data_IF_780622152968
#
_entry.id   IF_780622152968
#
_cell.length_a   1.000
_cell.length_b   1.000
_cell.length_c   1.000
_cell.angle_alpha   90.00
_cell.angle_beta   90.00
_cell.angle_gamma   90.00
#
_symmetry.space_group_name_H-M   'P 1'
#
loop_
_entity.id
_entity.type
_entity.pdbx_description
1 polymer ?
#
# COMPACT_ATOMS: atom_id res chain seq x y z
N UNK A 1 -36.70 81.49 11.93
CA UNK A 1 -37.16 82.27 11.20
C UNK A 1 -37.04 81.26 10.13
N UNK A 2 -38.12 80.98 9.55
CA UNK A 2 -39.03 81.56 8.36
C UNK A 2 -37.54 82.12 7.42
N UNK A 3 -38.45 81.40 5.67
CA UNK A 3 -39.42 81.04 5.05
C UNK A 3 -39.25 80.73 4.08
N UNK A 4 -39.78 79.71 3.15
CA UNK A 4 -39.60 79.16 1.30
C UNK A 4 -39.24 80.38 0.48
N UNK A 5 -39.04 79.80 -1.15
CA UNK A 5 -40.37 79.32 -1.78
C UNK A 5 -39.83 78.48 -2.66
N UNK A 6 -39.85 76.89 -2.63
CA UNK A 6 -41.37 76.38 -3.70
C UNK A 6 -40.79 76.85 -5.17
N UNK A 7 -41.12 75.41 -6.05
CA UNK A 7 -40.21 74.85 -6.84
C UNK A 7 -40.78 73.56 -7.15
N UNK A 8 -41.86 73.38 -7.58
CA UNK A 8 -42.85 71.99 -7.83
C UNK A 8 -42.39 71.51 -9.47
N UNK A 9 -41.53 70.43 -9.80
CA UNK A 9 -42.35 69.23 -10.73
C UNK A 9 -41.70 68.08 -10.67
N UNK A 10 -43.06 67.40 -10.45
CA UNK A 10 -43.07 65.49 -10.95
C UNK A 10 -43.46 65.98 -12.30
N UNK A 11 -43.84 64.27 -12.62
CA UNK A 11 -43.80 63.34 -11.86
C UNK A 11 -42.52 61.87 -12.99
N UNK A 12 -42.49 61.25 -12.42
CA UNK A 12 -42.55 59.46 -12.23
C UNK A 12 -42.18 58.63 -11.64
N UNK A 13 -42.44 57.70 -10.94
CA UNK A 13 -42.00 56.93 -10.26
C UNK A 13 -41.17 55.96 -10.82
N UNK A 14 -40.65 55.00 -9.82
CA UNK A 14 -39.13 54.57 -10.18
C UNK A 14 -39.06 53.40 -8.78
N UNK A 15 -39.70 52.62 -8.67
CA UNK A 15 -39.98 51.39 -7.75
C UNK A 15 -38.66 50.91 -6.89
N UNK A 16 -38.33 50.84 -5.58
CA UNK A 16 -36.94 50.40 -5.31
C UNK A 16 -36.57 48.66 -5.73
N UNK A 17 -36.48 48.50 -7.06
CA UNK A 17 -36.17 47.19 -7.49
C UNK A 17 -34.70 46.96 -6.94
N UNK A 18 -34.27 45.58 -5.93
CA UNK A 18 -33.54 45.07 -5.77
C UNK A 18 -32.28 45.02 -6.42
N UNK A 19 -31.38 45.89 -6.56
CA UNK A 19 -30.07 45.07 -7.26
C UNK A 19 -28.91 44.22 -6.03
N UNK A 20 -30.03 42.90 -6.14
CA UNK A 20 -29.37 42.12 -5.87
C UNK A 20 -27.60 41.99 -6.94
N UNK A 21 -26.61 41.80 -6.70
CA UNK A 21 -25.89 42.26 -8.05
C UNK A 21 -25.59 40.44 -7.84
N UNK A 22 -26.19 39.77 -9.10
CA UNK A 22 -26.29 38.62 -9.47
C UNK A 22 -24.17 38.40 -9.84
N UNK A 23 -23.76 37.74 -9.31
CA UNK A 23 -22.21 37.11 -9.46
C UNK A 23 -22.44 36.22 -10.56
N UNK A 24 -22.07 36.62 -11.62
CA UNK A 24 -21.95 36.20 -12.82
C UNK A 24 -21.36 34.88 -12.90
N UNK A 25 -22.49 33.39 -12.14
CA UNK A 25 -21.14 32.12 -12.18
C UNK A 25 -21.00 32.28 -13.66
N UNK A 26 -19.36 31.66 -13.55
CA UNK A 26 -18.72 30.82 -14.51
C UNK A 26 -19.45 29.92 -15.31
N UNK A 27 -19.17 29.76 -16.56
CA UNK A 27 -19.94 28.43 -17.09
C UNK A 27 -19.08 27.02 -17.73
N UNK A 28 -19.62 26.30 -16.82
CA UNK A 28 -19.22 24.87 -16.53
C UNK A 28 -18.09 25.12 -18.04
N UNK A 29 -18.10 25.17 -18.65
CA UNK A 29 -17.09 25.10 -19.90
C UNK A 29 -16.03 26.10 -19.80
N UNK A 30 -15.96 27.37 -18.68
CA UNK A 30 -14.61 27.90 -18.67
C UNK A 30 -14.18 27.59 -17.16
N UNK A 31 -14.98 27.02 -16.31
CA UNK A 31 -14.52 26.18 -15.31
C UNK A 31 -13.75 24.80 -15.91
N UNK A 32 -14.40 24.43 -16.42
CA UNK A 32 -13.60 22.88 -17.25
C UNK A 32 -12.06 23.49 -17.77
N UNK A 33 -11.95 24.02 -18.58
CA UNK A 33 -10.85 25.29 -18.83
C UNK A 33 -9.90 25.60 -17.89
N UNK A 34 -10.34 26.28 -16.73
CA UNK A 34 -9.23 26.68 -15.46
C UNK A 34 -9.01 25.01 -15.02
N UNK A 35 -9.44 24.16 -15.28
CA UNK A 35 -9.04 22.91 -14.48
C UNK A 35 -8.17 22.10 -15.11
N UNK A 36 -7.71 22.47 -16.84
CA UNK A 36 -7.28 22.11 -17.87
C UNK A 36 -6.05 22.48 -18.13
N UNK A 37 -5.93 24.16 -17.78
CA UNK A 37 -4.77 25.40 -18.17
C UNK A 37 -3.96 24.64 -16.67
N UNK A 38 -2.67 24.45 -17.16
CA UNK A 38 -1.41 24.05 -16.51
C UNK A 38 -1.01 25.21 -15.22
N UNK A 39 -1.29 26.69 -15.54
CA UNK A 39 -1.07 27.84 -15.27
C UNK A 39 -2.33 28.42 -14.08
N UNK A 40 -3.30 27.77 -14.37
CA UNK A 40 -4.32 27.93 -13.51
C UNK A 40 -3.97 27.59 -12.26
N UNK A 41 -4.63 28.58 -10.84
CA UNK A 41 -4.48 28.10 -9.67
C UNK A 41 -5.28 27.07 -9.04
N UNK A 42 -5.64 26.34 -10.27
CA UNK A 42 -6.78 25.07 -9.87
C UNK A 42 -5.80 23.80 -10.63
N UNK A 43 -5.23 23.82 -10.95
CA UNK A 43 -4.12 23.05 -11.66
C UNK A 43 -3.74 21.92 -10.98
N UNK A 44 -3.94 20.79 -11.13
CA UNK A 44 -3.23 19.69 -10.22
C UNK A 44 -2.17 19.49 -10.13
N UNK A 45 -1.94 19.41 -8.36
CA UNK A 45 -0.63 18.67 -8.03
C UNK A 45 0.16 17.51 -9.02
N UNK A 46 1.04 17.55 -9.34
CA UNK A 46 2.35 16.73 -9.56
C UNK A 46 2.09 15.42 -8.98
N UNK A 47 0.81 15.06 -8.27
CA UNK A 47 1.08 13.48 -7.49
C UNK A 47 -0.05 13.37 -7.99
N UNK A 48 -1.46 13.84 -8.64
CA UNK A 48 -2.61 13.37 -8.78
C UNK A 48 -2.86 12.68 -9.65
N UNK A 49 -3.78 11.56 -9.22
CA UNK A 49 -4.01 10.46 -9.95
C UNK A 49 -4.96 11.09 -11.45
N UNK A 50 -4.76 10.20 -12.14
CA UNK A 50 -6.41 10.21 -13.12
C UNK A 50 -7.32 10.44 -12.69
N UNK A 51 -7.72 10.19 -12.06
CA UNK A 51 -9.31 10.05 -11.01
C UNK A 51 -9.11 10.71 -10.18
N UNK A 52 -8.58 11.91 -9.69
CA UNK A 52 -8.53 13.35 -9.09
C UNK A 52 -8.88 14.41 -10.36
N UNK A 53 -8.85 14.11 -11.65
CA UNK A 53 -8.82 14.76 -13.23
C UNK A 53 -10.35 14.30 -12.96
N UNK A 54 -10.79 13.44 -13.00
CA UNK A 54 -12.56 13.02 -13.49
C UNK A 54 -13.51 13.79 -12.35
N UNK A 55 -12.88 13.30 -10.91
CA UNK A 55 -13.66 13.95 -9.77
C UNK A 55 -13.88 15.15 -9.95
N UNK A 56 -12.98 16.40 -10.28
CA UNK A 56 -12.76 17.47 -10.54
C UNK A 56 -13.62 17.86 -11.84
N UNK A 57 -13.29 17.22 -13.16
CA UNK A 57 -14.40 17.40 -14.02
C UNK A 57 -16.29 17.01 -13.45
N UNK A 58 -16.54 15.91 -12.73
CA UNK A 58 -17.72 15.73 -11.95
C UNK A 58 -17.99 16.90 -11.10
N UNK A 59 -17.25 17.17 -10.24
CA UNK A 59 -17.35 18.59 -9.19
C UNK A 59 -18.51 19.84 -10.67
N UNK A 60 -17.54 19.99 -11.38
CA UNK A 60 -18.19 21.31 -12.56
C UNK A 60 -18.91 20.38 -13.29
N UNK A 61 -19.43 19.39 -13.56
CA UNK A 61 -20.24 18.93 -14.52
C UNK A 61 -21.83 18.71 -13.50
N UNK A 62 -21.63 18.32 -12.57
CA UNK A 62 -22.41 17.49 -11.79
C UNK A 62 -22.14 17.70 -10.07
N UNK A 63 -22.04 18.82 -9.77
CA UNK A 63 -21.56 19.17 -8.23
C UNK A 63 -22.21 18.19 -7.21
N UNK A 64 -23.87 17.82 -6.84
CA UNK A 64 -24.88 17.53 -6.26
C UNK A 64 -24.21 15.47 -6.44
N UNK A 65 -23.19 15.58 -7.01
CA UNK A 65 -22.70 13.77 -7.12
C UNK A 65 -21.22 14.18 -5.88
N UNK A 66 -21.10 15.21 -5.89
CA UNK A 66 -19.66 15.09 -5.05
C UNK A 66 -20.26 15.75 -3.72
N UNK A 67 -21.04 15.96 -3.12
CA UNK A 67 -21.63 16.58 -1.57
C UNK A 67 -22.17 15.20 -1.06
N UNK A 68 -21.75 15.31 -0.22
CA UNK A 68 -22.43 14.37 1.11
C UNK A 68 -22.23 12.74 0.92
N UNK A 69 -23.01 11.95 0.91
CA UNK A 69 -23.09 10.66 0.62
C UNK A 69 -22.98 10.00 -0.95
N UNK A 70 -23.41 11.06 -1.81
CA UNK A 70 -23.33 10.94 -3.17
C UNK A 70 -21.67 10.36 -3.51
N UNK A 71 -20.97 11.31 -3.15
CA UNK A 71 -19.46 11.27 -3.43
C UNK A 71 -19.13 9.61 -3.49
N UNK A 72 -19.43 8.68 -2.71
CA UNK A 72 -19.30 7.03 -2.93
C UNK A 72 -19.30 5.92 -3.67
N UNK A 73 -21.17 6.94 -4.72
CA UNK A 73 -21.17 6.36 -5.99
C UNK A 73 -20.18 6.52 -7.28
N UNK A 74 -19.49 7.23 -7.00
CA UNK A 74 -18.17 8.03 -7.96
C UNK A 74 -16.96 7.48 -7.92
N UNK A 75 -16.33 7.35 -6.56
CA UNK A 75 -15.26 7.22 -5.91
C UNK A 75 -14.95 5.49 -6.26
N UNK A 76 -13.54 5.82 -7.33
CA UNK A 76 -13.20 4.35 -7.43
C UNK A 76 -11.67 4.40 -6.54
N UNK A 77 -11.20 5.04 -6.37
CA UNK A 77 -9.75 5.01 -5.77
C UNK A 77 -9.90 6.11 -4.31
N UNK A 78 -9.49 5.10 -3.47
CA UNK A 78 -9.61 6.05 -2.19
C UNK A 78 -7.88 5.24 -1.21
N UNK A 79 -7.42 6.76 -1.23
CA UNK A 79 -6.19 6.51 -0.89
C UNK A 79 -6.00 6.78 0.81
N UNK A 80 -5.84 6.32 1.70
CA UNK A 80 -5.42 6.53 2.80
C UNK A 80 -3.85 6.49 3.63
N UNK A 81 -3.17 7.04 3.25
CA UNK A 81 -1.68 6.77 3.66
C UNK A 81 -1.15 7.50 4.41
N UNK A 82 -0.17 6.64 5.65
CA UNK A 82 0.33 7.56 6.47
C UNK A 82 -0.97 8.49 7.47
N UNK A 83 -2.02 7.73 8.17
CA UNK A 83 -2.88 8.07 9.20
C UNK A 83 -2.93 7.20 10.05
N UNK A 84 -2.67 6.03 10.64
CA UNK A 84 -2.80 5.56 11.49
C UNK A 84 -3.86 5.15 11.28
N UNK A 85 -4.60 4.66 10.34
CA UNK A 85 -5.31 3.30 10.25
C UNK A 85 -5.24 2.41 11.08
N UNK A 86 -5.94 1.43 11.85
CA UNK A 86 -5.79 0.66 12.77
C UNK A 86 -6.81 -0.63 11.84
N UNK A 87 -7.61 -0.35 11.38
CA UNK A 87 -9.07 -1.21 10.87
C UNK A 87 -9.87 -0.65 10.12
N UNK A 88 -10.14 -1.96 9.05
CA UNK A 88 -11.15 -1.32 7.92
C UNK A 88 -12.25 -2.02 8.04
N UNK A 89 -13.44 -1.16 8.42
CA UNK A 89 -14.85 -1.41 8.97
C UNK A 89 -15.89 -1.35 7.94
N UNK A 90 -16.95 -1.41 8.26
CA UNK A 90 -17.82 -1.97 7.16
C UNK A 90 -18.82 -0.87 6.26
N UNK A 91 -17.66 0.52 6.88
CA UNK A 91 -17.92 1.51 6.55
C UNK A 91 -17.52 2.02 4.69
N UNK A 92 -16.53 1.20 4.53
CA UNK A 92 -15.92 1.02 3.15
C UNK A 92 -17.07 0.17 2.44
N UNK A 93 -18.05 0.18 2.21
CA UNK A 93 -18.93 -0.93 1.37
C UNK A 93 -19.87 -0.22 1.18
N UNK A 94 -19.54 1.20 1.41
CA UNK A 94 -20.45 2.32 1.34
C UNK A 94 -19.84 2.91 -0.41
N UNK A 95 -18.88 2.69 -0.74
CA UNK A 95 -17.88 3.02 -1.95
C UNK A 95 -18.67 1.52 -3.04
N UNK A 96 -19.37 1.90 -3.72
CA UNK A 96 -19.83 0.96 -4.22
C UNK A 96 -19.27 0.71 -5.95
N UNK A 97 -18.07 1.21 -6.56
CA UNK A 97 -17.72 1.75 -7.30
C UNK A 97 -15.72 1.49 -7.05
N UNK A 98 -15.82 1.35 -5.71
CA UNK A 98 -14.41 1.28 -5.48
C UNK A 98 -13.52 0.11 -6.27
N UNK A 99 -12.64 0.56 -6.78
CA UNK A 99 -11.68 -0.46 -7.81
C UNK A 99 -10.10 -0.32 -6.65
N UNK A 100 -9.88 0.81 -6.38
CA UNK A 100 -8.70 0.81 -5.43
C UNK A 100 -8.50 1.26 -4.05
N UNK A 101 -8.02 0.71 -3.59
CA UNK A 101 -7.95 1.06 -1.79
C UNK A 101 -6.60 0.66 -1.51
N UNK A 102 -5.96 1.77 -1.11
CA UNK A 102 -4.63 2.26 -0.76
C UNK A 102 -4.59 2.72 0.75
N UNK A 103 -4.29 1.55 1.25
CA UNK A 103 -3.57 1.97 3.39
C UNK A 103 -2.25 1.66 3.53
N UNK A 104 -1.30 1.98 2.45
CA UNK A 104 0.17 1.88 2.84
C UNK A 104 0.20 3.28 3.85
N UNK A 105 1.31 2.69 5.11
CA UNK A 105 2.17 2.76 6.21
C UNK A 105 1.35 3.20 6.79
N UNK A 106 -0.05 1.99 7.92
CA UNK A 106 -0.70 2.01 8.40
C UNK A 106 -0.35 1.51 9.44
N UNK A 107 -1.60 1.30 10.68
CA UNK A 107 -0.88 0.12 12.11
C UNK A 107 -1.98 -1.03 11.52
N UNK A 108 -2.52 -1.63 10.65
CA UNK A 108 -3.59 -2.43 10.53
C UNK A 108 -2.82 -3.93 10.81
N UNK A 109 -3.37 -4.59 11.30
CA UNK A 109 -2.74 -6.04 12.00
C UNK A 109 -3.74 -6.91 11.26
N UNK A 110 -5.21 -6.55 11.02
CA UNK A 110 -5.84 -7.83 10.51
C UNK A 110 -6.84 -7.31 9.46
N UNK A 111 -6.94 -8.05 8.51
CA UNK A 111 -8.10 -7.40 6.66
C UNK A 111 -9.17 -7.90 6.75
N UNK A 112 -10.53 -7.47 7.11
CA UNK A 112 -11.61 -8.90 7.31
C UNK A 112 -12.00 -8.99 5.78
N UNK A 113 -12.25 -9.73 4.82
CA UNK A 113 -12.53 -9.57 3.57
C UNK A 113 -13.80 -9.01 3.22
N UNK A 114 -14.98 -9.46 4.42
CA UNK A 114 -16.32 -8.82 4.23
C UNK A 114 -16.69 -7.36 4.34
N UNK A 115 -15.68 -6.79 5.03
CA UNK A 115 -15.69 -5.25 4.74
C UNK A 115 -14.73 -4.57 3.36
N UNK A 116 -14.34 -5.51 2.43
CA UNK A 116 -13.96 -4.68 1.05
C UNK A 116 -14.94 -5.26 0.13
N UNK A 117 -15.05 -3.99 -0.62
CA UNK A 117 -16.08 -3.79 -1.56
C UNK A 117 -15.63 -5.32 -3.05
N UNK A 118 -16.54 -6.19 -3.42
CA UNK A 118 -16.61 -6.83 -4.22
C UNK A 118 -15.63 -6.32 -5.74
N UNK A 119 -15.84 -5.02 -5.40
CA UNK A 119 -15.45 -4.43 -6.88
C UNK A 119 -14.11 -4.28 -6.67
N UNK A 120 -12.85 -4.76 -5.86
CA UNK A 120 -11.75 -4.10 -5.69
C UNK A 120 -10.92 -4.79 -6.16
N UNK A 121 -9.66 -3.98 -6.94
CA UNK A 121 -9.17 -4.59 -8.09
C UNK A 121 -7.52 -4.58 -7.32
N UNK A 122 -7.21 -3.74 -6.64
CA UNK A 122 -6.22 -3.56 -6.05
C UNK A 122 -6.10 -2.75 -4.48
N UNK A 123 -5.62 -3.73 -4.29
CA UNK A 123 -5.45 -3.51 -2.42
C UNK A 123 -3.75 -3.64 -2.19
N UNK A 124 -3.67 -2.20 -1.50
CA UNK A 124 -2.16 -1.90 -1.13
C UNK A 124 -2.41 -1.62 0.28
N UNK A 125 -1.50 -2.50 0.87
CA UNK A 125 -1.13 -2.43 2.45
C UNK A 125 0.36 -2.43 2.97
N UNK A 126 1.26 -2.29 1.92
CA UNK A 126 2.80 -2.29 2.17
C UNK A 126 2.90 -1.12 3.42
N UNK A 127 3.62 -1.40 4.06
CA UNK A 127 4.16 -0.93 5.88
C UNK A 127 2.71 -1.00 6.58
N UNK A 128 2.52 -1.69 6.78
CA UNK A 128 1.57 -2.11 8.07
C UNK A 128 2.09 -3.52 9.08
N UNK A 129 1.21 -3.81 9.99
CA UNK A 129 1.84 -5.08 10.10
C UNK A 129 0.76 -6.06 10.69
N UNK A 130 0.40 -6.52 9.33
CA UNK A 130 -0.40 -7.70 9.02
C UNK A 130 0.61 -8.92 9.09
N UNK A 131 -0.10 -9.95 10.09
CA UNK A 131 0.50 -11.26 10.10
C UNK A 131 -0.15 -12.73 9.65
N UNK A 132 -1.38 -12.18 9.72
CA UNK A 132 -2.45 -13.02 8.96
C UNK A 132 -3.30 -12.62 7.92
N UNK A 133 -3.18 -13.80 7.18
CA UNK A 133 -3.89 -13.30 5.50
C UNK A 133 -5.44 -14.44 5.82
N UNK A 134 -5.93 -15.43 7.06
CA UNK A 134 -6.98 -16.26 7.51
C UNK A 134 -8.09 -15.61 6.93
N UNK A 135 -8.76 -13.77 7.68
CA UNK A 135 -9.72 -13.18 7.58
C UNK A 135 -9.69 -12.65 6.50
N UNK A 136 -8.18 -12.03 5.20
CA UNK A 136 -8.55 -11.53 3.99
C UNK A 136 -9.40 -12.52 3.31
N UNK A 137 -8.85 -14.18 3.42
CA UNK A 137 -8.90 -15.06 2.39
C UNK A 137 -10.39 -15.85 2.52
N UNK A 138 -10.95 -15.46 3.90
CA UNK A 138 -12.21 -16.31 4.12
C UNK A 138 -13.16 -15.98 3.13
N UNK A 139 -13.34 -14.86 2.43
CA UNK A 139 -14.09 -14.00 0.93
C UNK A 139 -13.36 -12.97 0.00
N UNK A 140 -12.15 -13.45 -0.33
CA UNK A 140 -11.35 -12.23 -0.88
C UNK A 140 -12.27 -11.70 -2.13
N UNK A 141 -12.02 -10.07 -2.27
CA UNK A 141 -12.40 -9.48 -3.45
C UNK A 141 -11.93 -10.35 -4.95
N UNK A 142 -13.29 -10.94 -5.62
CA UNK A 142 -12.81 -11.97 -6.58
C UNK A 142 -12.43 -10.90 -7.82
N UNK A 143 -12.11 -9.87 -7.91
CA UNK A 143 -11.57 -9.30 -9.21
C UNK A 143 -10.42 -8.32 -8.78
N UNK A 144 -9.93 -8.82 -7.53
CA UNK A 144 -8.79 -8.35 -7.21
C UNK A 144 -7.48 -8.35 -8.43
N UNK A 145 -6.90 -7.75 -8.70
CA UNK A 145 -5.44 -7.73 -9.42
C UNK A 145 -4.25 -7.80 -8.89
N UNK A 146 -3.87 -6.71 -8.05
CA UNK A 146 -2.69 -6.36 -7.47
C UNK A 146 -2.90 -6.94 -5.80
N UNK A 147 -1.96 -7.01 -5.22
CA UNK A 147 -2.17 -7.05 -3.80
C UNK A 147 -0.84 -7.08 -3.10
N UNK A 148 -0.44 -5.84 -2.60
CA UNK A 148 0.67 -5.03 -1.69
C UNK A 148 0.64 -5.63 -0.51
N UNK A 149 1.49 -6.48 -0.41
CA UNK A 149 1.78 -6.56 1.68
C UNK A 149 3.18 -7.07 1.90
N UNK A 150 3.36 -5.78 1.13
CA UNK A 150 5.61 -5.46 1.72
C UNK A 150 5.39 -4.82 2.57
N UNK A 151 6.57 -5.02 3.41
CA UNK A 151 6.83 -4.42 4.79
C UNK A 151 5.67 -5.16 5.97
N UNK A 152 5.62 -6.09 5.88
CA UNK A 152 4.61 -6.82 6.86
C UNK A 152 4.86 -7.69 7.85
N UNK A 153 4.02 -8.60 8.72
CA UNK A 153 4.86 -9.89 9.49
C UNK A 153 4.44 -10.87 9.48
N UNK A 154 4.24 -11.06 7.71
CA UNK A 154 3.95 -12.30 7.17
C UNK A 154 4.93 -13.62 7.53
N UNK A 155 4.71 -14.51 7.97
CA UNK A 155 5.61 -15.74 8.99
C UNK A 155 4.91 -16.75 7.89
N UNK A 156 6.54 -17.82 7.07
CA UNK A 156 6.11 -18.81 5.90
C UNK A 156 5.08 -19.57 6.39
N UNK A 157 5.04 -20.77 6.68
CA UNK A 157 4.01 -21.77 6.02
C UNK A 157 2.80 -22.03 6.58
N UNK A 158 2.79 -21.05 7.78
CA UNK A 158 1.29 -20.60 8.20
C UNK A 158 0.42 -19.91 7.06
N UNK A 159 1.14 -19.03 6.18
CA UNK A 159 0.97 -17.79 5.79
C UNK A 159 0.28 -18.45 4.05
N UNK A 160 1.87 -18.82 3.40
CA UNK A 160 1.83 -19.44 2.23
C UNK A 160 0.54 -20.09 1.76
N UNK A 161 -0.02 -20.76 2.72
CA UNK A 161 -1.31 -21.84 2.30
C UNK A 161 -2.64 -20.94 1.70
N UNK A 162 -2.45 -19.57 2.06
CA UNK A 162 -3.38 -18.84 1.07
C UNK A 162 -3.13 -18.04 0.26
N UNK A 163 -1.79 -18.06 -0.47
CA UNK A 163 -1.33 -17.48 -1.52
C UNK A 163 -1.53 -18.34 -2.53
N UNK A 164 -2.45 -18.81 -3.29
CA UNK A 164 -3.04 -19.74 -3.99
C UNK A 164 -4.38 -19.06 -4.87
N UNK A 165 -4.40 -20.10 -6.48
CA UNK A 165 -4.87 -19.68 -7.22
C UNK A 165 -7.00 -19.65 -6.61
N UNK A 166 -6.85 -20.91 -5.94
CA UNK A 166 -8.46 -20.51 -5.22
C UNK A 166 -9.15 -19.04 -4.71
N UNK A 167 -8.12 -19.17 -3.44
CA UNK A 167 -8.31 -17.19 -3.26
C UNK A 167 -8.47 -16.23 -4.51
N UNK A 168 -7.04 -16.30 -4.78
CA UNK A 168 -6.59 -14.97 -6.18
C UNK A 168 -6.74 -16.24 -6.97
N UNK A 169 -7.61 -16.33 -7.93
CA UNK A 169 -8.34 -16.48 -9.54
C UNK A 169 -7.57 -15.33 -10.53
N UNK A 170 -7.44 -14.35 -10.07
CA UNK A 170 -7.57 -13.11 -10.59
C UNK A 170 -5.98 -11.88 -10.71
N UNK A 171 -5.41 -12.10 -9.71
CA UNK A 171 -4.19 -12.18 -9.47
C UNK A 171 -2.77 -11.69 -10.62
N UNK A 172 -2.52 -10.65 -10.53
CA UNK A 172 -1.48 -10.21 -11.48
C UNK A 172 -0.14 -10.14 -10.99
N UNK A 173 -0.20 -9.19 -9.90
CA UNK A 173 0.46 -8.38 -9.50
C UNK A 173 0.84 -8.86 -7.43
N UNK A 174 1.52 -9.47 -7.01
CA UNK A 174 1.95 -9.94 -5.66
C UNK A 174 3.48 -9.06 -5.13
N UNK A 175 3.07 -8.19 -4.17
CA UNK A 175 4.19 -8.00 -3.16
C UNK A 175 4.37 -8.13 -1.79
N UNK A 176 5.14 -9.19 -1.50
CA UNK A 176 5.15 -10.11 -0.56
C UNK A 176 6.29 -9.35 -0.09
N UNK A 177 7.62 -8.32 -0.33
CA UNK A 177 9.02 -7.98 -0.10
C UNK A 177 8.88 -7.16 1.47
N UNK A 178 10.19 -7.85 2.40
CA UNK A 178 10.46 -7.43 3.51
C UNK A 178 9.35 -7.85 4.40
N UNK A 179 9.20 -9.32 4.20
CA UNK A 179 8.47 -10.24 5.17
C UNK A 179 9.30 -10.89 5.85
N UNK A 180 8.93 -11.90 6.66
CA UNK A 180 9.38 -12.52 7.58
C UNK A 180 9.55 -14.25 6.45
N UNK A 181 9.41 -14.60 5.14
CA UNK A 181 8.95 -16.06 4.78
C UNK A 181 10.30 -16.49 4.35
N UNK A 182 10.16 -17.91 4.74
CA UNK A 182 11.81 -18.61 4.73
C UNK A 182 11.46 -20.39 3.82
N UNK A 183 10.03 -20.45 3.82
CA UNK A 183 10.00 -21.67 2.96
C UNK A 183 9.87 -21.42 1.51
N UNK A 184 10.98 -21.18 0.80
CA UNK A 184 11.03 -20.92 -0.48
C UNK A 184 10.06 -22.14 -1.41
N UNK A 185 10.65 -23.15 -1.13
CA UNK A 185 9.60 -24.51 -1.66
C UNK A 185 8.64 -24.43 -1.44
N UNK A 186 7.65 -24.29 -0.56
CA UNK A 186 5.72 -24.11 -0.08
C UNK A 186 5.76 -23.07 -0.32
N UNK A 187 6.19 -22.16 -0.40
CA UNK A 187 5.59 -20.72 -1.10
C UNK A 187 5.60 -20.92 -2.84
N UNK A 188 6.39 -21.33 -2.70
CA UNK A 188 6.44 -21.84 -5.10
C UNK A 188 5.51 -22.16 -5.15
N UNK A 189 5.17 -23.66 -4.00
CA UNK A 189 4.09 -24.64 -4.57
C UNK A 189 2.66 -24.13 -4.60
N UNK A 190 2.25 -22.97 -3.83
CA UNK A 190 0.83 -22.30 -3.70
C UNK A 190 1.12 -21.19 -4.91
N UNK A 191 2.18 -20.08 -5.12
CA UNK A 191 1.94 -19.27 -6.34
C UNK A 191 2.01 -20.04 -7.80
N UNK A 192 2.44 -21.42 -7.57
CA UNK A 192 2.24 -21.85 -8.85
C UNK A 192 1.09 -22.20 -9.37
N UNK A 193 0.06 -22.17 -8.72
CA UNK A 193 -1.64 -22.53 -8.22
C UNK A 193 -2.39 -21.25 -9.43
N UNK A 194 -1.41 -19.44 -9.23
CA UNK A 194 -1.79 -18.41 -9.24
C UNK A 194 -1.30 -18.47 -10.78
N UNK A 195 -2.45 -18.71 -11.90
CA UNK A 195 -2.27 -18.78 -13.26
C UNK A 195 -2.09 -17.66 -13.80
N UNK A 196 -2.66 -16.30 -13.21
CA UNK A 196 -2.29 -15.05 -14.10
C UNK A 196 -1.63 -14.32 -13.44
N UNK A 197 -0.33 -14.75 -12.62
CA UNK A 197 0.94 -13.77 -11.65
C UNK A 197 1.35 -13.72 -13.17
N UNK A 198 2.15 -12.65 -12.67
CA UNK A 198 3.24 -11.90 -14.06
C UNK A 198 4.08 -11.17 -13.24
N UNK A 199 3.53 -10.18 -11.80
CA UNK A 199 4.72 -9.39 -11.33
C UNK A 199 4.83 -10.19 -9.75
N UNK A 200 5.81 -10.97 -9.11
CA UNK A 200 6.39 -11.01 -7.87
C UNK A 200 7.79 -10.53 -7.07
N UNK A 201 7.11 -10.02 -6.22
CA UNK A 201 8.13 -8.80 -5.75
C UNK A 201 8.19 -9.55 -3.89
N UNK A 202 9.41 -10.31 -3.29
CA UNK A 202 9.77 -11.31 -2.75
C UNK A 202 11.59 -10.82 -2.26
N UNK A 203 12.12 -9.54 -2.27
CA UNK A 203 13.30 -9.27 -1.54
C UNK A 203 13.05 -8.73 -0.40
N UNK A 204 14.23 -8.75 0.63
CA UNK A 204 13.54 -8.76 1.66
C UNK A 204 13.49 -9.55 2.53
N UNK A 205 12.93 -10.43 2.17
CA UNK A 205 12.52 -12.29 2.80
C UNK A 205 14.14 -13.03 3.34
N UNK A 206 14.19 -13.84 4.49
CA UNK A 206 15.26 -14.62 4.33
C UNK A 206 15.27 -15.51 3.34
N UNK A 207 14.27 -16.12 2.77
CA UNK A 207 14.34 -17.11 1.46
C UNK A 207 14.79 -16.70 0.29
N UNK A 208 15.19 -15.46 -0.08
CA UNK A 208 15.77 -14.36 -0.62
C UNK A 208 17.46 -14.62 -1.06
N UNK A 209 18.16 -15.17 0.07
CA UNK A 209 19.12 -15.25 0.24
C UNK A 209 19.82 -16.66 -0.25
N UNK A 210 18.43 -17.67 -0.57
CA UNK A 210 19.05 -19.00 -0.88
C UNK A 210 19.36 -18.60 -2.07
N UNK A 211 20.71 -19.61 -2.48
CA UNK A 211 21.52 -19.25 -4.08
C UNK A 211 21.51 -19.80 -5.12
N UNK A 212 19.94 -20.19 -4.75
CA UNK A 212 19.11 -20.69 -6.46
C UNK A 212 17.90 -19.68 -6.28
N UNK A 213 17.85 -18.90 -5.65
CA UNK A 213 16.34 -18.14 -5.26
C UNK A 213 15.57 -17.88 -6.75
N UNK A 214 16.43 -17.35 -7.01
CA UNK A 214 15.67 -16.65 -8.34
C UNK A 214 15.85 -17.43 -9.45
N UNK A 215 16.86 -18.31 -9.66
CA UNK A 215 16.64 -19.48 -11.14
C UNK A 215 15.68 -20.34 -10.41
N UNK A 216 15.20 -20.79 -8.95
CA UNK A 216 14.44 -21.77 -9.15
C UNK A 216 12.59 -20.90 -9.82
N UNK A 217 12.86 -19.80 -8.62
CA UNK A 217 11.05 -18.77 -9.15
C UNK A 217 11.02 -19.43 -10.73
N UNK A 218 12.21 -18.16 -11.28
CA UNK A 218 12.07 -18.15 -12.53
C UNK A 218 11.53 -19.85 -13.22
N UNK A 219 11.83 -20.80 -13.18
CA UNK A 219 11.83 -22.00 -13.61
C UNK A 219 10.88 -22.53 -13.15
N UNK A 220 10.37 -22.22 -11.58
CA UNK A 220 9.42 -22.77 -10.93
C UNK A 220 7.33 -21.93 -11.53
N UNK A 221 8.01 -20.82 -11.51
CA UNK A 221 7.00 -19.46 -12.38
C UNK A 221 6.99 -19.28 -13.84
N UNK A 222 6.33 -20.03 -14.67
CA UNK A 222 6.99 -20.09 -16.20
C UNK A 222 6.11 -18.53 -16.74
N UNK A 223 5.12 -18.24 -16.00
CA UNK A 223 4.59 -17.03 -16.53
C UNK A 223 4.80 -15.49 -16.24
N UNK A 224 5.99 -15.52 -15.06
CA UNK A 224 6.43 -14.44 -14.59
C UNK A 224 6.93 -13.34 -15.45
N UNK A 225 6.63 -12.79 -15.05
CA UNK A 225 7.60 -11.56 -16.24
C UNK A 225 8.53 -10.49 -15.67
N UNK A 226 8.48 -10.47 -13.99
CA UNK A 226 9.02 -9.30 -13.28
C UNK A 226 9.48 -10.12 -11.99
N UNK A 227 10.26 -10.27 -11.66
CA UNK A 227 10.75 -10.69 -10.14
C UNK A 227 11.82 -9.60 -9.79
N UNK A 228 11.32 -9.33 -8.56
CA UNK A 228 11.75 -8.35 -7.61
C UNK A 228 12.13 -7.20 -8.87
N UNK A 229 11.44 -6.77 -9.22
CA UNK A 229 11.71 -5.02 -9.44
C UNK A 229 12.69 -5.57 -11.22
N UNK A 230 12.67 -6.78 -11.57
CA UNK A 230 14.12 -7.51 -12.52
C UNK A 230 13.19 -7.83 -13.51
N UNK A 231 13.05 -7.24 -14.73
CA UNK A 231 12.71 -8.26 -15.91
C UNK A 231 13.25 -9.36 -16.21
N UNK A 232 12.53 -10.54 -16.45
CA UNK A 232 12.82 -12.02 -16.18
C UNK A 232 12.76 -12.48 -18.10
N UNK A 233 13.93 -12.28 -18.43
CA UNK A 233 14.36 -12.54 -20.29
C UNK A 233 14.36 -14.24 -20.50
N UNK A 234 14.01 -14.33 -21.95
CA UNK A 234 13.93 -15.18 -22.29
C UNK A 234 15.60 -16.70 -21.85
N UNK A 235 16.31 -15.51 -22.30
CA UNK A 235 17.34 -16.52 -21.88
C UNK A 235 17.80 -16.66 -20.59
N UNK A 236 17.73 -16.14 -19.89
CA UNK A 236 17.87 -16.24 -18.51
C UNK A 236 16.66 -17.75 -18.19
N UNK A 237 15.16 -17.65 -18.69
CA UNK A 237 14.81 -19.07 -18.46
C UNK A 237 15.45 -20.06 -19.14
N UNK A 238 16.40 -19.91 -20.44
CA UNK A 238 16.72 -20.91 -20.66
C UNK A 238 17.86 -21.29 -20.13
N UNK A 239 18.69 -20.74 -18.72
CA UNK A 239 19.71 -20.68 -18.06
C UNK A 239 19.46 -21.80 -16.61
N UNK A 240 18.63 -21.14 -16.50
CA UNK A 240 17.58 -21.58 -15.41
C UNK A 240 16.60 -23.18 -15.37
N UNK A 241 16.18 -23.43 -17.14
CA UNK A 241 15.80 -24.17 -17.15
C UNK A 241 16.18 -25.58 -16.50
N UNK A 242 15.03 -26.72 -15.71
CA UNK A 242 15.46 -27.41 -14.80
C UNK A 242 15.55 -28.09 -12.96
N UNK A 243 15.78 -26.34 -12.99
CA UNK A 243 16.14 -26.02 -11.79
C UNK A 243 15.12 -26.65 -10.63
N UNK A 244 13.70 -26.19 -11.00
CA UNK A 244 12.70 -26.81 -10.53
C UNK A 244 12.62 -28.26 -10.11
N UNK A 245 13.34 -29.03 -11.00
CA UNK A 245 13.47 -30.98 -10.99
C UNK A 245 14.60 -30.77 -9.87
N UNK A 246 15.55 -30.06 -9.04
CA UNK A 246 16.36 -30.33 -7.97
C UNK A 246 15.86 -29.35 -7.09
N UNK A 247 14.63 -30.17 -6.48
CA UNK A 247 14.63 -29.05 -5.18
C UNK A 247 15.62 -29.54 -4.31
N UNK A 248 15.98 -30.19 -3.91
CA UNK A 248 17.62 -29.87 -3.08
C UNK A 248 18.38 -29.17 -2.97
N UNK A 249 18.45 -28.66 -4.30
CA UNK A 249 19.45 -27.22 -4.24
C UNK A 249 18.83 -26.12 -3.82
N UNK A 250 17.80 -25.70 -3.68
CA UNK A 250 16.44 -24.84 -3.12
C UNK A 250 16.25 -25.10 -1.48
N UNK A 251 17.35 -26.33 -1.15
CA UNK A 251 17.11 -26.64 0.41
C UNK A 251 18.95 -26.22 1.06
N UNK A 252 19.12 -25.50 -0.29
CA UNK A 252 20.70 -24.96 0.32
C UNK A 252 20.58 -23.68 1.41
N UNK A 253 21.38 -24.41 2.51
CA UNK A 253 21.12 -23.14 3.15
C UNK A 253 21.76 -21.81 3.44
N UNK A 254 21.00 -21.07 3.57
CA UNK A 254 21.41 -19.95 3.13
C UNK A 254 22.76 -19.36 4.72
N UNK A 255 23.86 -19.48 3.95
CA UNK A 255 24.64 -18.95 5.34
C UNK A 255 25.41 -16.93 5.63
N UNK A 256 24.39 -16.81 6.03
CA UNK A 256 24.87 -15.38 7.03
C UNK A 256 25.66 -15.41 7.81
N UNK A 257 26.99 -14.54 7.27
CA UNK A 257 28.22 -14.19 8.39
C UNK A 257 28.26 -13.17 8.44
N UNK A 258 27.86 -12.62 9.76
CA UNK A 258 28.22 -11.05 10.25
C UNK A 258 29.66 -11.64 11.42
N UNK A 259 30.49 -10.50 10.51
CA UNK A 259 31.46 -10.13 11.63
C UNK A 259 31.50 -8.84 11.89
N UNK A 260 31.53 -8.86 13.05
CA UNK A 260 31.91 -7.64 14.17
C UNK A 260 33.44 -7.54 14.23
N UNK A 261 34.19 -6.65 13.95
CA UNK A 261 35.70 -6.52 13.93
C UNK A 261 36.35 -6.03 15.51
N UNK A 262 36.04 -4.42 15.58
CA UNK A 262 36.56 -4.37 16.71
C UNK A 262 35.25 -3.56 17.91
N UNK A 263 34.85 -3.86 19.07
CA UNK A 263 33.98 -3.32 19.58
C UNK A 263 34.99 -2.15 20.61
N UNK A 264 34.03 -0.76 20.71
CA UNK A 264 34.78 -0.09 21.70
C UNK A 264 33.40 0.94 22.57
N UNK A 265 33.82 0.86 23.44
CA UNK A 265 32.87 1.39 24.85
C UNK A 265 32.05 0.15 25.49
N UNK A 266 32.29 -0.81 25.17
CA UNK A 266 32.21 -2.65 26.11
C UNK A 266 32.94 -2.19 27.33
N UNK A 267 32.89 -2.34 28.56
CA UNK A 267 33.73 -2.77 29.83
C UNK A 267 34.17 -3.84 29.66
N UNK A 268 35.68 -3.89 29.72
CA UNK A 268 36.68 -5.00 29.58
C UNK A 268 36.19 -5.98 30.58
N UNK A 269 35.62 -7.12 30.27
CA UNK A 269 35.75 -8.65 31.01
C UNK A 269 36.76 -8.77 32.19
N UNK A 270 37.54 -8.81 31.60
CA UNK A 270 39.13 -8.70 32.46
C UNK A 270 39.57 -7.57 33.55
N UNK A 271 38.74 -6.66 33.94
CA UNK A 271 39.02 -5.67 34.89
C UNK A 271 38.33 -5.99 35.98
N UNK A 272 37.17 -7.35 35.79
CA UNK A 272 36.19 -7.69 36.84
C UNK A 272 36.79 -8.69 37.66
N UNK A 273 38.33 -9.63 37.45
CA UNK A 273 38.69 -10.35 37.84
C UNK A 273 39.47 -10.57 39.43
N UNK A 274 39.17 -9.21 39.93
CA UNK A 274 40.12 -9.15 40.96
C UNK A 274 39.31 -8.94 42.51
N UNK A 275 38.43 -9.57 42.38
CA UNK A 275 37.57 -9.72 43.68
C UNK A 275 38.78 -10.65 44.85
N UNK A 276 39.74 -10.54 45.37
CA UNK A 276 39.85 -10.66 46.89
C UNK A 276 38.53 -11.55 47.43
N UNK A 277 39.50 -12.89 47.32
CA UNK A 277 38.89 -13.95 48.20
C UNK A 277 38.13 -14.07 49.69
N UNK A 278 37.53 -13.66 49.52
CA UNK A 278 36.43 -12.60 50.89
C UNK A 278 35.76 -11.94 51.29
N UNK A 279 35.37 -10.72 50.03
CA UNK A 279 34.64 -9.99 49.93
C UNK A 279 33.27 -9.94 49.60
N UNK A 280 32.11 -9.08 50.83
CA UNK A 280 31.49 -9.49 50.66
C UNK A 280 30.51 -8.48 49.79
N UNK A 281 30.97 -7.75 48.76
CA UNK A 281 30.50 -6.67 47.93
C UNK A 281 29.59 -7.50 46.82
N UNK A 282 28.42 -6.75 46.48
CA UNK A 282 27.38 -7.78 45.67
C UNK A 282 28.35 -7.95 43.60
N UNK A 283 28.35 -8.91 43.62
CA UNK A 283 28.77 -9.51 42.48
C UNK A 283 28.20 -8.68 41.17
N UNK A 284 27.93 -7.86 40.41
CA UNK A 284 27.68 -7.88 39.19
C UNK A 284 27.54 -7.97 37.74
N UNK A 285 26.93 -8.89 36.94
CA UNK A 285 27.10 -9.93 36.58
C UNK A 285 26.44 -9.10 35.40
N UNK A 286 27.45 -8.36 34.45
CA UNK A 286 27.15 -7.81 33.14
C UNK A 286 26.77 -9.08 32.07
N UNK A 287 25.62 -9.17 31.26
CA UNK A 287 25.83 -9.51 29.92
C UNK A 287 25.43 -9.15 28.97
N UNK A 288 25.61 -9.11 27.47
CA UNK A 288 25.63 -8.42 26.33
C UNK A 288 24.92 -9.20 25.33
N UNK A 289 24.11 -8.94 24.91
CA UNK A 289 23.43 -9.80 23.98
C UNK A 289 23.68 -9.28 21.97
N UNK A 290 23.97 -9.75 21.28
CA UNK A 290 23.81 -8.79 19.90
C UNK A 290 22.47 -9.53 19.40
N UNK A 291 21.41 -8.60 19.27
CA UNK A 291 20.22 -9.50 18.94
C UNK A 291 20.23 -9.23 17.03
N UNK A 292 20.00 -9.74 15.99
CA UNK A 292 19.72 -9.37 14.48
C UNK A 292 18.23 -9.54 14.40
N UNK A 293 17.47 -8.77 14.14
CA UNK A 293 16.30 -8.39 13.69
C UNK A 293 16.27 -8.77 12.40
N UNK A 294 16.08 -9.86 11.44
CA UNK A 294 15.66 -10.53 10.65
C UNK A 294 14.39 -10.32 10.00
#
# INVERSE_FOLDING_TARGET
NKSCPSGRRSPRGVQPGQEEAVLDEETPEALLELLRDQHSPWALPQDCSPQDRLLREVAVLAPELVHGSKVYQVLKSLRMVDKGVEEVDEGVLQFQQLEELILSANQISRITSANLPRTLKVLELCCNTVGDLEDLCSQPPPELQHLGLGHNRLCGPSQDRFLTGDFWPNLVSLDLSFNSLTDLLGLVSQLATLQKLRILVLQGNPLALIPTYRGFLVDSLPRLSLLDDIYVGPDERQQFCGLARQPELSRSEARVVVSVGEMKGVPDPSALQQLEVGSEAPVITCSYFVTYEF
#
